data_IF_058147771365
#
_entry.id   IF_058147771365
#
_cell.length_a   1.000
_cell.length_b   1.000
_cell.length_c   1.000
_cell.angle_alpha   90.00
_cell.angle_beta   90.00
_cell.angle_gamma   90.00
#
_symmetry.space_group_name_H-M   'P 1'
#
loop_
_entity.id
_entity.type
_entity.pdbx_description
1 polymer ?
#
# COMPACT_ATOMS: atom_id res chain seq x y z
N UNK A 1 44.63 44.73 67.23
CA UNK A 1 43.95 45.22 67.19
C UNK A 1 43.37 44.63 65.54
N UNK A 2 43.22 43.42 64.91
CA UNK A 2 42.88 43.60 63.67
C UNK A 2 40.87 44.16 62.60
N UNK A 3 41.39 45.19 62.25
CA UNK A 3 39.64 45.68 61.42
C UNK A 3 39.17 44.60 60.92
N UNK A 4 38.16 44.12 61.42
CA UNK A 4 37.17 43.43 60.63
C UNK A 4 36.76 44.28 59.20
N UNK A 5 37.32 43.67 58.10
CA UNK A 5 36.79 44.39 56.67
C UNK A 5 35.39 43.81 56.57
N UNK A 6 34.18 44.55 57.00
CA UNK A 6 32.98 44.47 56.71
C UNK A 6 32.95 44.20 55.44
N UNK A 7 32.34 42.85 54.84
CA UNK A 7 31.39 42.38 53.91
C UNK A 7 30.35 43.22 53.80
N UNK A 8 30.46 43.56 52.19
CA UNK A 8 29.96 44.42 51.60
C UNK A 8 28.18 43.78 52.10
N UNK A 9 27.19 44.79 52.69
CA UNK A 9 25.77 44.71 53.39
C UNK A 9 24.92 44.68 51.68
N UNK A 10 25.01 43.74 51.19
CA UNK A 10 23.91 43.70 49.74
C UNK A 10 22.45 43.14 50.11
N UNK A 11 22.13 44.76 50.06
CA UNK A 11 20.32 44.87 50.62
C UNK A 11 20.12 43.66 49.92
N UNK A 12 18.42 43.04 50.78
CA UNK A 12 18.51 41.52 50.84
C UNK A 12 16.85 41.81 49.68
N UNK A 13 17.01 42.64 48.77
CA UNK A 13 15.94 43.08 47.67
C UNK A 13 16.63 42.87 46.70
N UNK A 14 18.17 42.86 46.81
CA UNK A 14 19.27 42.76 45.12
C UNK A 14 19.09 41.24 45.11
N UNK A 15 19.27 40.15 46.06
CA UNK A 15 19.47 39.30 46.35
C UNK A 15 18.41 38.50 45.75
N UNK A 16 17.10 38.74 46.09
CA UNK A 16 16.00 38.17 45.65
C UNK A 16 15.99 38.34 44.31
N UNK A 17 16.30 39.59 43.65
CA UNK A 17 16.63 39.89 41.78
C UNK A 17 17.12 39.08 40.86
N UNK A 18 18.56 38.29 41.95
CA UNK A 18 18.97 37.09 41.32
C UNK A 18 18.79 36.15 40.89
N UNK A 19 17.40 35.50 41.61
CA UNK A 19 16.81 34.52 42.53
C UNK A 19 16.13 34.19 40.93
N UNK A 20 16.08 32.63 40.59
CA UNK A 20 15.04 32.22 39.50
C UNK A 20 13.80 32.23 39.41
N UNK A 21 13.45 32.66 38.94
CA UNK A 21 11.68 32.89 38.46
C UNK A 21 10.67 31.98 37.82
N UNK A 22 11.48 30.45 37.83
CA UNK A 22 10.23 29.54 37.77
C UNK A 22 9.18 29.49 38.94
N UNK A 23 8.24 29.28 38.82
CA UNK A 23 6.87 29.17 38.97
C UNK A 23 6.50 30.08 40.18
N UNK A 24 6.88 31.85 40.14
CA UNK A 24 6.68 32.28 40.98
C UNK A 24 7.34 32.65 42.04
N UNK A 25 8.88 32.04 41.56
CA UNK A 25 10.26 32.77 42.38
C UNK A 25 10.34 31.83 43.55
N UNK A 26 9.46 30.33 44.06
CA UNK A 26 9.55 29.67 44.78
C UNK A 26 11.63 28.80 44.79
N UNK A 27 12.28 29.70 43.47
CA UNK A 27 13.72 28.41 43.54
C UNK A 27 14.59 29.75 43.71
N UNK A 28 15.52 29.00 45.04
CA UNK A 28 15.84 29.34 45.75
C UNK A 28 17.62 29.83 44.98
N UNK A 29 17.62 29.03 44.16
CA UNK A 29 18.73 29.29 43.45
C UNK A 29 19.33 30.15 42.17
N UNK A 30 20.12 30.85 42.02
CA UNK A 30 20.49 31.96 41.09
C UNK A 30 20.37 31.75 39.57
N UNK A 31 20.03 32.63 39.39
CA UNK A 31 19.44 32.64 37.39
C UNK A 31 20.80 32.73 36.77
N UNK A 32 20.81 31.80 35.77
CA UNK A 32 21.81 31.44 34.74
C UNK A 32 22.33 32.43 33.70
N UNK A 33 23.31 32.27 33.31
CA UNK A 33 24.08 33.68 32.63
C UNK A 33 24.48 33.04 30.98
N UNK A 34 24.18 33.11 30.20
CA UNK A 34 24.37 32.70 28.90
C UNK A 34 24.62 34.10 28.03
N UNK A 35 26.03 34.03 27.37
CA UNK A 35 26.39 35.43 26.57
C UNK A 35 26.70 36.86 27.10
N UNK A 36 26.69 36.94 28.58
CA UNK A 36 26.99 37.96 29.05
C UNK A 36 25.55 38.48 29.20
N UNK A 37 24.74 37.80 28.85
CA UNK A 37 23.01 38.10 29.72
C UNK A 37 22.89 36.93 30.53
N UNK A 38 21.94 37.80 32.33
CA UNK A 38 21.52 37.24 32.77
C UNK A 38 19.87 36.26 32.42
N UNK A 39 19.62 35.12 32.75
CA UNK A 39 18.46 34.50 32.27
C UNK A 39 17.64 34.89 33.18
N UNK A 40 16.48 33.93 32.89
CA UNK A 40 15.05 34.47 33.81
C UNK A 40 15.23 33.50 35.02
N UNK A 41 16.13 31.95 34.15
CA UNK A 41 15.84 30.49 35.38
C UNK A 41 16.89 30.26 35.65
N UNK A 42 16.94 29.65 36.47
CA UNK A 42 18.60 28.72 37.02
C UNK A 42 18.57 27.67 36.31
N UNK A 43 19.77 27.45 36.15
CA UNK A 43 20.56 26.21 35.18
C UNK A 43 19.34 25.10 35.15
N UNK A 44 19.03 24.35 36.19
CA UNK A 44 18.66 23.50 36.33
C UNK A 44 17.07 23.39 35.85
N UNK A 45 16.61 24.42 35.96
CA UNK A 45 15.16 24.78 35.20
C UNK A 45 15.37 24.98 33.98
N UNK A 46 16.19 24.87 33.44
CA UNK A 46 16.53 25.20 31.78
C UNK A 46 17.10 24.23 31.51
N UNK A 47 17.63 23.22 31.72
CA UNK A 47 17.48 21.92 31.61
C UNK A 47 16.30 21.17 31.75
N UNK A 48 15.65 21.09 32.41
CA UNK A 48 14.22 20.83 32.63
C UNK A 48 13.18 21.11 31.42
N UNK A 49 13.12 22.54 31.55
CA UNK A 49 12.34 23.31 30.38
C UNK A 49 12.65 22.49 28.45
N UNK A 50 14.34 22.43 28.72
CA UNK A 50 14.75 21.78 27.34
C UNK A 50 13.89 20.44 27.66
N UNK A 51 14.54 19.82 28.17
CA UNK A 51 14.15 18.13 28.07
C UNK A 51 12.68 17.83 28.26
N UNK A 52 11.31 18.70 28.86
CA UNK A 52 10.47 19.00 28.53
C UNK A 52 9.95 19.51 27.03
N UNK A 53 10.33 20.72 26.33
CA UNK A 53 10.49 21.15 24.87
C UNK A 53 10.86 19.68 24.28
N UNK A 54 11.76 18.90 24.32
CA UNK A 54 12.70 17.90 23.34
C UNK A 54 11.35 17.04 23.29
N UNK A 55 11.24 16.22 24.33
CA UNK A 55 9.91 15.59 24.61
C UNK A 55 8.66 15.38 23.94
N UNK A 56 8.43 17.02 24.06
CA UNK A 56 7.08 17.48 23.40
C UNK A 56 7.38 17.23 21.65
N UNK A 57 8.44 17.88 20.99
CA UNK A 57 9.04 17.93 20.19
C UNK A 57 9.00 16.52 19.51
N UNK A 58 9.67 15.64 19.85
CA UNK A 58 9.55 14.52 19.38
C UNK A 58 8.10 13.66 19.76
N UNK A 59 7.45 13.91 20.44
CA UNK A 59 5.82 13.19 20.17
C UNK A 59 5.21 13.81 19.47
N UNK A 60 5.14 15.24 18.93
CA UNK A 60 4.91 15.83 17.79
C UNK A 60 5.36 15.29 16.34
N UNK A 61 6.61 15.30 16.26
CA UNK A 61 7.54 14.69 15.21
C UNK A 61 6.71 13.82 15.01
N UNK A 62 6.73 12.78 15.50
CA UNK A 62 6.25 11.33 15.31
C UNK A 62 4.80 10.87 15.03
N UNK A 63 3.77 11.65 15.72
CA UNK A 63 2.38 11.64 15.02
C UNK A 63 2.60 12.49 13.56
N UNK A 64 3.13 13.55 13.25
CA UNK A 64 3.29 13.98 12.15
C UNK A 64 4.01 12.76 11.29
N UNK A 65 4.93 12.19 11.26
CA UNK A 65 5.35 10.95 10.96
C UNK A 65 4.17 9.34 10.63
N UNK A 66 3.17 9.22 11.85
CA UNK A 66 2.29 8.67 11.56
C UNK A 66 1.01 9.47 10.31
N UNK A 67 0.41 10.17 10.80
CA UNK A 67 -0.02 10.91 9.68
C UNK A 67 0.26 11.09 7.87
N UNK A 68 1.58 10.97 7.87
CA UNK A 68 2.05 11.18 6.90
C UNK A 68 2.11 9.79 6.19
N UNK A 69 2.16 8.60 6.46
CA UNK A 69 2.66 7.59 6.52
C UNK A 69 0.75 7.05 6.21
N UNK A 70 -0.24 7.06 7.19
CA UNK A 70 -1.39 6.91 6.97
C UNK A 70 -1.79 7.39 5.83
N UNK A 71 -1.35 8.83 5.72
CA UNK A 71 -2.19 9.23 4.12
C UNK A 71 -1.68 8.72 3.08
N UNK A 72 -0.34 8.24 2.87
CA UNK A 72 0.02 7.22 1.80
C UNK A 72 -0.62 6.05 1.67
N UNK A 73 -0.49 5.42 2.84
CA UNK A 73 -1.97 4.30 3.37
C UNK A 73 -3.00 4.05 2.49
N UNK A 74 -3.78 5.58 2.52
CA UNK A 74 -5.16 5.69 1.94
C UNK A 74 -4.98 5.84 0.42
N UNK A 75 -4.33 7.08 0.11
CA UNK A 75 -3.85 7.19 -1.65
C UNK A 75 -3.91 5.61 -2.15
N UNK A 76 -3.05 4.88 -1.65
CA UNK A 76 -2.51 3.26 -2.25
C UNK A 76 -4.01 2.69 -2.18
N UNK A 77 -4.45 2.57 -1.08
CA UNK A 77 -5.90 2.04 -1.15
C UNK A 77 -7.26 2.53 -2.22
N UNK A 78 -7.15 3.88 -2.01
CA UNK A 78 -8.03 4.79 -3.14
C UNK A 78 -7.87 4.77 -4.72
N UNK A 79 -6.61 4.07 -5.10
CA UNK A 79 -5.72 3.28 -6.44
C UNK A 79 -6.62 2.37 -6.82
N UNK A 80 -6.32 1.42 -5.96
CA UNK A 80 -6.82 0.04 -5.57
C UNK A 80 -8.04 0.02 -6.04
N UNK A 81 -9.23 0.82 -5.29
CA UNK A 81 -10.30 1.41 -5.05
C UNK A 81 -10.99 1.44 -6.63
N UNK A 82 -9.97 2.51 -6.89
CA UNK A 82 -10.63 3.05 -8.32
C UNK A 82 -10.09 1.97 -9.32
N UNK A 83 -9.32 1.21 -9.29
CA UNK A 83 -8.71 -0.20 -10.10
C UNK A 83 -10.34 -1.20 -10.01
N UNK A 84 -10.30 -0.98 -9.04
CA UNK A 84 -11.37 -2.08 -9.14
C UNK A 84 -12.65 -1.63 -9.73
N UNK A 85 -13.10 -0.43 -9.25
CA UNK A 85 -14.40 0.50 -9.90
C UNK A 85 -14.48 0.35 -11.21
N UNK A 86 -13.18 0.63 -11.91
CA UNK A 86 -12.46 0.20 -13.44
C UNK A 86 -13.13 -1.17 -14.21
N UNK A 87 -13.00 -2.29 -13.29
CA UNK A 87 -12.83 -3.10 -13.74
C UNK A 87 -14.43 -3.64 -13.46
N UNK A 88 -15.10 -3.53 -12.47
CA UNK A 88 -16.19 -3.38 -12.47
C UNK A 88 -17.50 -3.06 -13.57
N UNK A 89 -17.07 -1.69 -13.89
CA UNK A 89 -17.86 -0.84 -15.00
C UNK A 89 -17.06 -1.20 -16.22
N UNK A 90 -16.31 -1.99 -16.34
CA UNK A 90 -15.98 -3.06 -17.99
C UNK A 90 -16.67 -3.85 -17.66
N UNK A 91 -16.53 -4.79 -16.67
CA UNK A 91 -17.73 -5.73 -16.74
C UNK A 91 -18.99 -5.81 -17.40
N UNK A 92 -19.39 -4.17 -16.40
CA UNK A 92 -21.02 -4.33 -16.37
C UNK A 92 -21.64 -3.50 -18.31
N UNK A 93 -20.35 -2.97 -18.93
CA UNK A 93 -20.17 -2.55 -20.14
C UNK A 93 -20.77 -3.50 -21.19
N UNK A 94 -19.46 -4.93 -20.65
CA UNK A 94 -19.94 -6.01 -21.84
C UNK A 94 -20.61 -6.24 -21.55
N UNK A 95 -21.42 -6.67 -20.47
CA UNK A 95 -22.97 -7.34 -19.80
C UNK A 95 -23.84 -6.67 -20.93
N UNK A 96 -23.99 -5.16 -21.01
CA UNK A 96 -25.01 -4.39 -21.58
C UNK A 96 -24.44 -4.24 -23.06
N UNK A 97 -23.25 -4.05 -23.18
CA UNK A 97 -23.09 -4.24 -25.01
C UNK A 97 -23.93 -5.70 -25.59
N UNK A 98 -23.07 -6.80 -25.16
CA UNK A 98 -23.88 -7.93 -25.30
C UNK A 98 -25.34 -8.26 -25.37
N UNK A 99 -26.39 -7.29 -24.37
CA UNK A 99 -27.56 -7.66 -24.47
C UNK A 99 -27.84 -6.60 -26.02
N UNK A 100 -27.63 -5.35 -25.96
CA UNK A 100 -27.92 -4.43 -26.98
C UNK A 100 -27.51 -5.02 -28.53
N UNK A 101 -26.58 -5.88 -28.58
CA UNK A 101 -26.07 -6.30 -29.66
C UNK A 101 -27.36 -7.81 -30.28
N UNK A 102 -28.20 -8.22 -29.28
CA UNK A 102 -29.35 -9.49 -29.64
C UNK A 102 -30.48 -8.45 -30.37
N UNK A 103 -30.42 -7.36 -30.44
CA UNK A 103 -31.76 -7.16 -30.71
C UNK A 103 -31.43 -5.70 -32.34
N UNK A 104 -30.21 -5.94 -32.70
CA UNK A 104 -29.90 -5.58 -34.23
C UNK A 104 -28.98 -6.40 -34.90
N UNK A 105 -30.27 -7.12 -35.96
CA UNK A 105 -29.08 -7.63 -37.17
C UNK A 105 -28.77 -6.84 -37.82
N UNK A 106 -27.30 -6.46 -37.56
CA UNK A 106 -25.95 -6.09 -37.99
C UNK A 106 -25.26 -6.30 -38.11
N UNK A 107 -24.17 -6.81 -38.78
CA UNK A 107 -22.58 -7.53 -38.17
C UNK A 107 -21.72 -6.69 -37.95
N UNK A 108 -21.14 -7.46 -36.66
CA UNK A 108 -20.43 -6.29 -35.78
C UNK A 108 -19.26 -6.02 -36.77
N UNK A 109 -19.42 -4.64 -36.59
CA UNK A 109 -17.70 -3.68 -36.47
C UNK A 109 -17.26 -4.53 -35.06
N UNK A 110 -16.33 -5.16 -35.00
CA UNK A 110 -14.97 -5.59 -34.05
C UNK A 110 -14.26 -4.12 -33.84
N UNK A 111 -14.03 -3.83 -32.83
CA UNK A 111 -13.09 -2.85 -32.69
C UNK A 111 -11.21 -3.37 -33.32
N UNK A 112 -10.89 -3.12 -34.18
CA UNK A 112 -9.72 -3.44 -34.20
C UNK A 112 -8.62 -3.74 -33.44
N UNK A 113 -8.34 -4.78 -32.93
CA UNK A 113 -7.12 -5.08 -31.66
C UNK A 113 -6.03 -5.39 -32.72
N UNK A 114 -5.18 -4.46 -32.29
CA UNK A 114 -4.00 -4.22 -32.85
C UNK A 114 -2.74 -5.46 -32.02
N UNK A 115 -3.17 -6.47 -31.59
CA UNK A 115 -2.14 -7.61 -31.37
C UNK A 115 -2.75 -8.57 -32.11
N UNK A 116 -1.65 -9.43 -32.31
CA UNK A 116 -1.51 -10.47 -33.56
C UNK A 116 -2.64 -11.48 -33.57
N UNK A 117 -3.84 -10.81 -34.36
CA UNK A 117 -4.61 -12.03 -34.50
C UNK A 117 -4.45 -12.85 -35.18
N UNK A 118 -4.49 -14.31 -34.57
CA UNK A 118 -4.39 -15.81 -34.74
C UNK A 118 -5.68 -16.27 -35.03
N UNK A 119 -6.01 -16.24 -36.41
CA UNK A 119 -7.55 -16.44 -36.58
C UNK A 119 -7.45 -17.88 -37.23
N UNK A 120 -7.50 -18.45 -35.67
CA UNK A 120 -7.99 -19.91 -35.44
C UNK A 120 -9.31 -20.20 -35.79
N UNK A 121 -10.26 -20.75 -36.62
CA UNK A 121 -11.35 -21.33 -36.79
C UNK A 121 -12.33 -21.16 -35.29
N UNK A 122 -12.77 -20.36 -34.76
CA UNK A 122 -13.52 -20.25 -33.60
C UNK A 122 -14.13 -21.02 -32.97
N UNK A 123 -15.11 -21.63 -33.72
CA UNK A 123 -16.28 -22.50 -33.39
C UNK A 123 -15.83 -23.75 -32.70
N UNK A 124 -14.93 -24.47 -33.17
CA UNK A 124 -14.01 -25.92 -32.63
C UNK A 124 -13.23 -25.60 -31.57
N UNK A 125 -11.91 -24.60 -31.79
CA UNK A 125 -11.21 -24.12 -30.87
C UNK A 125 -11.81 -23.69 -29.32
N UNK A 126 -12.88 -23.07 -29.44
CA UNK A 126 -13.73 -22.52 -28.58
C UNK A 126 -14.78 -23.26 -27.90
N UNK A 127 -15.30 -24.39 -28.28
CA UNK A 127 -15.50 -25.45 -28.38
C UNK A 127 -14.84 -26.20 -27.30
N UNK A 128 -13.61 -26.87 -27.80
CA UNK A 128 -12.36 -27.57 -27.24
C UNK A 128 -12.33 -27.18 -25.48
N UNK A 129 -11.95 -25.45 -25.83
CA UNK A 129 -11.44 -24.90 -24.63
C UNK A 129 -12.69 -24.77 -23.29
N UNK A 130 -14.34 -24.76 -23.91
CA UNK A 130 -15.44 -24.66 -23.03
C UNK A 130 -15.06 -26.33 -22.50
N UNK A 131 -15.24 -27.27 -23.60
CA UNK A 131 -15.27 -28.50 -23.11
C UNK A 131 -14.28 -29.18 -22.08
N UNK A 132 -12.87 -28.69 -21.93
CA UNK A 132 -11.71 -28.60 -21.18
C UNK A 132 -11.97 -28.08 -20.25
N UNK A 133 -12.79 -26.77 -19.72
CA UNK A 133 -12.70 -26.40 -19.08
C UNK A 133 -14.22 -26.94 -18.23
N UNK A 134 -15.21 -27.36 -18.41
CA UNK A 134 -16.45 -28.27 -17.83
C UNK A 134 -15.51 -29.20 -17.23
N UNK A 135 -14.91 -29.90 -18.13
CA UNK A 135 -13.97 -31.52 -17.55
C UNK A 135 -13.21 -30.71 -16.05
N UNK A 136 -13.00 -30.10 -16.06
CA UNK A 136 -12.33 -29.61 -15.50
C UNK A 136 -13.06 -28.84 -13.84
N UNK A 137 -14.11 -28.40 -14.24
CA UNK A 137 -15.44 -28.51 -13.14
C UNK A 137 -15.62 -29.81 -12.71
N UNK A 138 -16.18 -30.64 -13.37
CA UNK A 138 -16.39 -31.45 -13.15
C UNK A 138 -16.09 -32.88 -12.79
N UNK A 139 -14.11 -32.95 -13.31
CA UNK A 139 -13.91 -34.29 -13.06
C UNK A 139 -12.95 -34.18 -12.15
N UNK A 140 -12.83 -32.70 -12.01
CA UNK A 140 -11.17 -32.13 -10.40
C UNK A 140 -12.13 -31.55 -9.28
N UNK A 141 -12.14 -30.64 -9.49
CA UNK A 141 -12.90 -29.81 -8.76
C UNK A 141 -14.07 -29.49 -7.69
N UNK A 142 -14.86 -30.50 -8.24
CA UNK A 142 -16.15 -30.31 -7.62
C UNK A 142 -16.04 -31.62 -6.52
N UNK A 143 -15.25 -33.08 -7.48
CA UNK A 143 -15.15 -33.69 -5.98
C UNK A 143 -13.89 -33.27 -5.25
N UNK A 144 -12.81 -32.61 -5.52
CA UNK A 144 -12.24 -32.22 -4.64
C UNK A 144 -13.39 -31.33 -3.39
N UNK A 145 -13.93 -30.40 -3.45
CA UNK A 145 -14.73 -29.48 -2.66
C UNK A 145 -15.68 -30.31 -2.05
N UNK A 146 -15.96 -31.43 -2.84
CA UNK A 146 -17.28 -32.79 -1.77
C UNK A 146 -16.50 -33.27 -0.74
N UNK A 147 -14.98 -33.98 -1.27
CA UNK A 147 -14.08 -34.21 0.00
C UNK A 147 -13.79 -33.54 1.05
N UNK A 148 -13.58 -32.20 0.57
CA UNK A 148 -13.26 -30.87 1.82
C UNK A 148 -14.43 -30.01 2.04
N UNK A 149 -15.62 -30.25 2.58
CA UNK A 149 -16.41 -29.05 2.66
C UNK A 149 -16.26 -27.85 3.81
N UNK A 150 -15.22 -28.48 4.15
CA UNK A 150 -15.26 -27.04 5.22
C UNK A 150 -14.36 -26.09 4.10
N UNK A 151 -14.03 -26.38 3.17
CA UNK A 151 -13.38 -25.50 2.41
C UNK A 151 -13.81 -23.36 2.25
N UNK A 152 -13.70 -22.84 2.81
CA UNK A 152 -14.41 -21.41 2.65
C UNK A 152 -14.46 -21.19 1.12
N UNK A 153 -14.96 -19.82 0.69
CA UNK A 153 -15.25 -19.25 -0.76
C UNK A 153 -13.65 -19.16 -1.25
N UNK A 154 -12.77 -18.23 -0.26
CA UNK A 154 -11.68 -18.11 -0.74
C UNK A 154 -10.90 -19.19 -1.15
N UNK A 155 -10.74 -20.07 -0.24
CA UNK A 155 -10.10 -21.19 -0.41
C UNK A 155 -10.43 -22.22 -1.59
N UNK A 156 -11.69 -22.20 -2.05
CA UNK A 156 -12.46 -22.46 -3.01
C UNK A 156 -11.57 -21.92 -4.36
N UNK A 157 -11.77 -20.43 -4.53
CA UNK A 157 -11.13 -19.71 -5.85
C UNK A 157 -9.51 -19.86 -5.12
N UNK A 158 -8.82 -19.73 -4.50
CA UNK A 158 -7.65 -19.87 -4.37
C UNK A 158 -7.17 -21.37 -5.67
N UNK A 159 -7.67 -22.84 -5.00
CA UNK A 159 -8.22 -23.80 -5.69
C UNK A 159 -8.18 -23.88 -7.41
N UNK A 160 -8.93 -22.94 -7.50
CA UNK A 160 -9.37 -23.07 -9.21
C UNK A 160 -8.87 -22.20 -9.61
N UNK A 161 -8.21 -21.28 -8.91
CA UNK A 161 -6.93 -20.58 -9.88
C UNK A 161 -5.87 -21.32 -10.25
N UNK A 162 -4.90 -22.25 -8.98
CA UNK A 162 -4.16 -23.12 -9.08
C UNK A 162 -4.41 -24.09 -10.36
N UNK A 163 -5.43 -24.71 -9.76
CA UNK A 163 -5.82 -25.53 -11.39
C UNK A 163 -5.92 -25.23 -12.90
N UNK A 164 -6.46 -23.69 -12.77
CA UNK A 164 -6.17 -22.81 -14.60
C UNK A 164 -5.22 -22.58 -14.51
N UNK A 165 -4.57 -22.22 -13.40
CA UNK A 165 -2.65 -22.56 -14.09
C UNK A 165 -2.25 -23.35 -14.56
N UNK A 166 -2.22 -24.59 -14.02
CA UNK A 166 -2.02 -26.05 -14.09
C UNK A 166 -2.41 -26.29 -15.47
N UNK A 167 -3.61 -25.84 -15.93
CA UNK A 167 -4.31 -26.22 -17.02
C UNK A 167 -3.35 -25.44 -18.13
N UNK A 168 -3.20 -24.65 -17.97
CA UNK A 168 -2.78 -23.54 -18.87
C UNK A 168 -1.50 -23.71 -19.22
N UNK A 169 -0.26 -24.39 -18.17
CA UNK A 169 0.66 -24.78 -18.14
C UNK A 169 0.88 -26.30 -19.37
N UNK A 170 -0.14 -26.89 -19.02
CA UNK A 170 0.01 -28.44 -19.74
C UNK A 170 -0.48 -28.05 -20.99
N UNK A 171 -1.55 -27.28 -21.14
CA UNK A 171 -2.35 -26.64 -22.47
C UNK A 171 -0.71 -25.79 -23.78
N UNK A 172 -0.21 -25.36 -23.16
CA UNK A 172 0.95 -24.57 -23.27
C UNK A 172 2.16 -25.91 -23.82
N UNK A 173 2.43 -26.93 -23.10
CA UNK A 173 3.25 -27.75 -23.23
C UNK A 173 2.67 -28.40 -24.30
N UNK A 174 1.43 -28.98 -24.85
CA UNK A 174 0.45 -29.88 -26.13
C UNK A 174 1.19 -28.86 -27.06
N UNK A 175 1.06 -27.79 -27.20
CA UNK A 175 1.43 -26.97 -28.54
C UNK A 175 3.13 -27.11 -28.69
N UNK A 176 3.56 -27.12 -27.62
CA UNK A 176 5.24 -26.93 -27.75
C UNK A 176 5.36 -28.65 -28.56
N UNK A 177 4.83 -29.29 -28.26
CA UNK A 177 4.57 -31.00 -28.56
C UNK A 177 4.50 -30.64 -29.79
N UNK A 178 3.01 -29.92 -30.01
CA UNK A 178 2.78 -30.35 -31.84
C UNK A 178 3.55 -29.76 -32.39
N UNK A 179 4.31 -28.59 -32.11
CA UNK A 179 4.99 -27.69 -32.81
C UNK A 179 6.09 -28.41 -33.26
N UNK A 180 6.80 -29.05 -31.88
CA UNK A 180 8.21 -29.98 -31.78
C UNK A 180 8.03 -31.69 -33.36
N UNK A 181 6.21 -32.01 -33.35
CA UNK A 181 5.86 -33.05 -33.92
C UNK A 181 5.68 -32.23 -35.53
N UNK A 182 6.12 -30.92 -35.90
CA UNK A 182 5.57 -30.34 -37.41
C UNK A 182 4.14 -30.21 -37.73
N UNK A 183 3.37 -30.09 -36.45
CA UNK A 183 1.92 -30.44 -36.74
C UNK A 183 1.09 -29.00 -36.76
N UNK A 184 2.10 -28.07 -36.23
CA UNK A 184 2.00 -26.58 -36.19
C UNK A 184 3.82 -25.94 -36.71
N UNK A 185 3.12 -25.34 -37.85
CA UNK A 185 3.98 -24.09 -38.10
C UNK A 185 4.31 -23.17 -37.15
N UNK A 186 5.51 -22.95 -36.49
CA UNK A 186 5.58 -21.26 -35.77
C UNK A 186 5.68 -19.93 -36.43
N UNK A 187 4.99 -19.09 -36.51
CA UNK A 187 5.23 -17.97 -37.08
C UNK A 187 6.43 -17.37 -37.24
N UNK A 188 7.28 -17.15 -38.06
CA UNK A 188 8.33 -16.02 -38.09
C UNK A 188 8.20 -15.27 -37.37
N UNK A 189 9.68 -14.74 -35.96
CA UNK A 189 9.60 -14.21 -34.75
C UNK A 189 10.05 -12.77 -36.17
N UNK A 190 8.98 -11.95 -35.93
CA UNK A 190 8.90 -9.98 -36.86
C UNK A 190 9.39 -9.23 -35.58
N UNK A 191 11.02 -9.86 -34.87
CA UNK A 191 11.70 -9.04 -34.74
C UNK A 191 13.33 -9.40 -35.13
N UNK A 192 13.22 -8.55 -36.14
CA UNK A 192 14.36 -8.47 -37.26
C UNK A 192 14.06 -7.28 -38.11
N UNK A 193 13.60 -5.87 -37.04
CA UNK A 193 14.20 -4.73 -37.80
C UNK A 193 14.00 -3.63 -36.74
#
# INVERSE_FOLDING_TARGET
MHADVGKPILNADDERSQLCMYKSGKCSEKRAWKNGKQLKLCEAHRLEQNAIKMRSDKSLSMRRKVLREEKKRNERLRRVEERKKMYWEASWAIEHATMDEINCQQSPIIPSWNGPLIDIGDELVTATCLQTLERLGNDVLLPLYEQHPDLDERQKLIVMKVAMVQLQKKMMQQLLHMEQAGWILATPDDRAC
#
